data_IF_693476874071
#
_entry.id   IF_693476874071
#
_cell.length_a   1.000
_cell.length_b   1.000
_cell.length_c   1.000
_cell.angle_alpha   90.00
_cell.angle_beta   90.00
_cell.angle_gamma   90.00
#
_symmetry.space_group_name_H-M   'P 1'
#
loop_
_entity.id
_entity.type
_entity.pdbx_description
1 polymer ?
#
# COMPACT_ATOMS: atom_id res chain seq x y z
N UNK A 1 37.44 6.69 2.90
CA UNK A 1 37.42 6.77 1.80
C UNK A 1 38.46 7.26 0.99
N UNK A 2 38.65 7.49 -0.66
CA UNK A 2 39.37 8.57 -1.39
C UNK A 2 38.42 9.37 -1.83
N UNK A 3 39.41 10.24 -1.58
CA UNK A 3 38.77 11.70 -1.73
C UNK A 3 38.17 11.99 -3.37
N UNK A 4 38.27 11.29 -4.41
CA UNK A 4 37.79 10.96 -5.61
C UNK A 4 36.26 10.35 -5.39
N UNK A 5 36.37 9.41 -4.84
CA UNK A 5 35.43 8.84 -4.44
C UNK A 5 33.74 9.27 -3.61
N UNK A 6 34.09 10.26 -2.83
CA UNK A 6 33.31 10.78 -2.50
C UNK A 6 32.63 12.41 -3.06
N UNK A 7 33.43 12.39 -4.04
CA UNK A 7 33.03 13.46 -4.99
C UNK A 7 32.11 12.74 -5.67
N UNK A 8 32.82 11.21 -6.26
CA UNK A 8 31.55 10.84 -7.19
C UNK A 8 30.15 10.26 -6.52
N UNK A 9 30.28 9.78 -5.50
CA UNK A 9 28.85 9.73 -4.79
C UNK A 9 28.04 11.14 -4.80
N UNK A 10 28.97 11.80 -4.63
CA UNK A 10 27.96 13.48 -3.96
C UNK A 10 27.61 13.67 -5.79
N UNK A 11 28.30 13.61 -6.62
CA UNK A 11 27.76 13.62 -8.02
C UNK A 11 26.61 13.13 -8.46
N UNK A 12 26.46 11.94 -8.14
CA UNK A 12 25.47 11.08 -8.22
C UNK A 12 24.33 11.28 -7.35
N UNK A 13 24.42 11.58 -6.16
CA UNK A 13 23.61 11.70 -5.65
C UNK A 13 22.67 13.11 -5.99
N UNK A 14 23.24 13.99 -6.14
CA UNK A 14 23.23 15.45 -7.11
C UNK A 14 22.84 14.94 -8.34
N UNK A 15 22.45 14.17 -9.04
CA UNK A 15 22.20 14.01 -10.16
C UNK A 15 20.83 12.99 -10.15
N UNK A 16 21.12 12.67 -9.34
CA UNK A 16 19.79 11.15 -8.59
C UNK A 16 18.63 12.36 -8.02
N UNK A 17 18.96 13.64 -7.61
CA UNK A 17 18.18 14.81 -7.01
C UNK A 17 17.85 15.56 -8.08
N UNK A 18 18.62 15.55 -9.53
CA UNK A 18 17.57 16.34 -10.70
C UNK A 18 16.60 15.84 -11.16
N UNK A 19 15.69 14.81 -10.87
CA UNK A 19 14.54 13.81 -11.40
C UNK A 19 13.59 14.94 -11.20
N UNK A 20 13.45 15.90 -12.19
CA UNK A 20 11.87 16.67 -12.09
C UNK A 20 10.84 15.61 -11.58
N UNK A 21 9.84 16.90 -10.98
CA UNK A 21 8.33 15.90 -11.16
C UNK A 21 8.24 16.58 -12.91
N UNK A 22 8.13 15.36 -13.74
CA UNK A 22 6.88 15.05 -14.80
C UNK A 22 5.79 15.32 -14.21
N UNK A 23 4.51 15.16 -14.97
CA UNK A 23 3.28 16.10 -14.44
C UNK A 23 1.82 14.97 -15.05
N UNK A 24 0.99 14.72 -14.47
CA UNK A 24 -0.20 13.57 -14.52
C UNK A 24 -1.53 13.89 -15.32
N UNK A 25 -2.26 14.29 -16.23
CA UNK A 25 -3.80 13.90 -17.35
C UNK A 25 -3.43 15.13 -18.55
N UNK A 26 -4.39 14.76 -19.28
CA UNK A 26 -4.43 15.36 -20.50
C UNK A 26 -4.64 17.05 -20.79
N UNK A 27 -3.91 17.45 -21.63
CA UNK A 27 -4.13 18.86 -21.87
C UNK A 27 -4.71 19.91 -23.12
N UNK A 28 -5.40 21.16 -22.59
CA UNK A 28 -6.20 21.51 -23.81
C UNK A 28 -5.68 22.79 -24.25
N UNK A 29 -5.70 23.63 -25.40
CA UNK A 29 -4.88 24.54 -26.00
C UNK A 29 -6.85 24.80 -26.62
N UNK A 30 -6.88 26.10 -26.69
CA UNK A 30 -7.91 26.66 -26.99
C UNK A 30 -7.29 27.27 -28.60
N UNK A 31 -8.31 27.07 -29.67
CA UNK A 31 -7.79 27.73 -30.72
C UNK A 31 -8.42 29.03 -31.20
N UNK A 32 -9.63 29.04 -30.35
CA UNK A 32 -9.47 30.47 -30.42
C UNK A 32 -9.53 31.83 -29.02
N UNK A 33 -9.68 32.80 -29.02
CA UNK A 33 -9.34 33.80 -28.06
C UNK A 33 -10.62 33.58 -26.79
N UNK A 34 -10.84 32.10 -26.52
CA UNK A 34 -11.70 31.94 -25.28
C UNK A 34 -11.74 30.91 -23.98
N UNK A 35 -11.90 30.97 -23.05
CA UNK A 35 -11.13 29.71 -21.87
C UNK A 35 -12.15 28.65 -22.14
N UNK A 36 -11.35 27.75 -21.77
CA UNK A 36 -11.35 26.34 -21.67
C UNK A 36 -11.05 25.94 -20.29
N UNK A 37 -12.39 24.89 -20.24
CA UNK A 37 -12.34 23.96 -18.59
C UNK A 37 -12.45 23.34 -18.53
N UNK A 38 -11.09 22.28 -18.00
CA UNK A 38 -11.67 20.68 -17.75
C UNK A 38 -12.24 20.53 -16.49
N UNK A 39 -13.35 20.63 -15.58
CA UNK A 39 -14.09 20.41 -14.70
C UNK A 39 -13.89 19.07 -14.12
N UNK A 40 -13.54 18.05 -15.20
CA UNK A 40 -13.62 16.80 -14.44
C UNK A 40 -12.66 15.32 -15.39
N UNK A 41 -12.21 15.04 -15.02
CA UNK A 41 -10.92 13.81 -15.39
C UNK A 41 -11.01 12.58 -14.78
N UNK A 42 -11.24 11.90 -15.88
CA UNK A 42 -11.08 9.97 -15.30
C UNK A 42 -10.11 9.39 -16.18
N UNK A 43 -9.02 8.46 -15.29
CA UNK A 43 -8.47 7.18 -16.12
C UNK A 43 -8.68 6.41 -15.40
N UNK A 44 -8.08 5.53 -16.29
CA UNK A 44 -7.66 4.30 -15.94
C UNK A 44 -6.52 3.55 -16.32
N UNK A 45 -5.40 3.40 -15.73
CA UNK A 45 -4.01 3.36 -15.86
C UNK A 45 -3.81 2.07 -15.17
N UNK A 46 -3.14 1.05 -16.40
CA UNK A 46 -3.39 -0.32 -16.01
C UNK A 46 -1.58 -0.61 -16.67
N UNK A 47 -1.02 -0.59 -15.60
CA UNK A 47 0.81 -0.82 -16.11
C UNK A 47 1.33 -2.20 -15.60
N UNK A 48 1.86 -2.71 -15.76
CA UNK A 48 2.00 -4.44 -16.05
C UNK A 48 3.91 -4.12 -15.51
N UNK A 49 4.76 -3.37 -15.53
CA UNK A 49 6.12 -3.36 -15.58
C UNK A 49 6.76 -2.84 -16.67
N UNK A 50 5.92 -3.16 -18.08
CA UNK A 50 6.93 -2.89 -19.17
C UNK A 50 5.84 -2.34 -20.32
N UNK A 51 4.44 -2.41 -20.03
CA UNK A 51 3.60 -2.36 -20.84
C UNK A 51 2.16 -0.90 -20.40
N UNK A 52 1.78 -0.05 -20.32
CA UNK A 52 0.84 0.43 -20.09
C UNK A 52 0.06 0.38 -20.85
N UNK A 53 -1.70 0.48 -20.80
CA UNK A 53 -2.96 0.22 -21.00
C UNK A 53 -3.77 1.48 -20.37
N UNK A 54 -4.00 2.75 -21.06
CA UNK A 54 -4.46 3.87 -20.80
C UNK A 54 -6.01 4.43 -21.43
N UNK A 55 -6.76 4.22 -20.43
CA UNK A 55 -8.21 4.82 -20.78
C UNK A 55 -8.67 6.07 -20.41
N UNK A 56 -8.77 7.45 -21.11
CA UNK A 56 -8.88 8.87 -20.80
C UNK A 56 -9.78 9.19 -21.01
N UNK A 57 -11.22 10.18 -19.90
CA UNK A 57 -12.75 10.38 -20.28
C UNK A 57 -12.30 11.36 -19.70
N UNK A 58 -12.38 12.93 -20.65
CA UNK A 58 -12.09 14.46 -19.64
C UNK A 58 -14.16 14.74 -20.00
N UNK A 59 -13.64 15.14 -18.91
CA UNK A 59 -15.18 16.39 -18.99
C UNK A 59 -15.21 17.97 -19.53
N UNK A 60 -15.45 18.66 -20.36
CA UNK A 60 -14.92 19.43 -21.21
C UNK A 60 -15.97 20.53 -21.08
N UNK A 61 -15.70 22.13 -21.10
CA UNK A 61 -16.40 23.01 -21.41
C UNK A 61 -15.81 24.35 -22.07
N UNK A 62 -16.57 25.28 -22.37
CA UNK A 62 -15.90 26.28 -22.95
C UNK A 62 -16.21 27.68 -22.25
N UNK A 63 -16.19 28.84 -22.63
CA UNK A 63 -17.19 29.90 -22.27
C UNK A 63 -18.32 30.23 -23.52
N UNK A 64 -17.68 30.09 -24.59
CA UNK A 64 -18.35 29.73 -26.05
C UNK A 64 -17.61 28.87 -27.02
N UNK A 65 -18.84 27.74 -27.69
CA UNK A 65 -18.65 27.10 -28.65
C UNK A 65 -17.41 27.37 -29.45
N UNK A 66 -16.46 26.41 -29.01
CA UNK A 66 -15.13 26.40 -29.77
C UNK A 66 -14.69 25.33 -30.20
N UNK A 67 -13.48 25.23 -31.23
CA UNK A 67 -12.53 24.16 -31.88
C UNK A 67 -11.55 23.78 -30.54
N UNK A 68 -10.89 22.74 -30.21
CA UNK A 68 -9.56 22.97 -29.11
C UNK A 68 -8.58 21.83 -29.94
N UNK A 69 -7.34 21.76 -29.84
CA UNK A 69 -6.57 21.29 -29.86
C UNK A 69 -5.89 20.44 -28.45
N UNK A 70 -6.58 19.10 -28.32
CA UNK A 70 -6.26 18.16 -26.56
C UNK A 70 -4.58 17.67 -27.35
N UNK A 71 -3.58 17.61 -26.35
CA UNK A 71 -2.27 17.37 -26.06
C UNK A 71 -1.79 16.09 -25.32
N UNK A 72 -1.47 15.31 -25.72
CA UNK A 72 -0.81 14.00 -24.69
C UNK A 72 0.22 13.70 -24.99
N UNK A 73 1.20 13.97 -24.03
CA UNK A 73 2.40 13.75 -24.51
C UNK A 73 2.86 12.04 -23.44
N UNK A 74 3.40 11.11 -24.09
CA UNK A 74 3.62 9.64 -23.69
C UNK A 74 5.13 9.43 -23.99
N UNK A 75 5.49 8.33 -23.18
CA UNK A 75 7.10 8.19 -22.59
C UNK A 75 7.22 7.12 -23.93
N UNK A 76 6.74 6.92 -24.62
CA UNK A 76 6.95 6.27 -26.13
C UNK A 76 5.77 6.05 -26.99
N UNK A 77 6.28 5.83 -28.40
CA UNK A 77 5.16 5.95 -29.51
C UNK A 77 3.97 4.55 -28.69
N UNK A 78 2.66 4.88 -29.15
CA UNK A 78 1.46 4.12 -28.92
C UNK A 78 1.29 3.11 -30.13
N UNK A 79 1.18 1.65 -29.94
CA UNK A 79 1.03 0.76 -30.77
C UNK A 79 -0.32 0.28 -30.70
N UNK A 80 -1.44 1.01 -29.99
CA UNK A 80 -2.93 0.79 -29.95
C UNK A 80 -3.16 2.44 -30.11
N UNK A 81 -4.02 2.79 -30.85
CA UNK A 81 -5.22 3.95 -30.38
C UNK A 81 -6.52 3.63 -30.61
N UNK A 82 -7.25 3.60 -29.71
CA UNK A 82 -9.20 3.00 -30.14
C UNK A 82 -9.90 3.94 -29.01
N UNK A 83 -10.92 3.72 -30.10
CA UNK A 83 -12.21 4.80 -29.13
C UNK A 83 -12.68 3.62 -28.38
N UNK A 84 -13.75 3.91 -27.17
CA UNK A 84 -14.05 3.02 -26.07
C UNK A 84 -15.47 4.20 -25.69
N UNK A 85 -16.34 3.26 -25.17
CA UNK A 85 -17.46 3.85 -24.35
C UNK A 85 -16.92 3.75 -22.81
N UNK A 86 -18.16 4.07 -21.85
CA UNK A 86 -18.32 4.00 -20.76
C UNK A 86 -17.85 2.89 -20.03
N UNK A 87 -17.89 1.75 -20.56
CA UNK A 87 -18.45 0.79 -19.92
C UNK A 87 -17.09 0.05 -18.69
N UNK A 88 -15.98 0.69 -19.44
CA UNK A 88 -14.58 0.33 -18.35
C UNK A 88 -14.83 0.92 -16.70
N UNK A 89 -15.31 1.92 -16.72
CA UNK A 89 -15.74 3.13 -16.17
C UNK A 89 -17.00 2.33 -15.30
N UNK A 90 -18.04 2.08 -15.61
CA UNK A 90 -18.67 1.17 -15.00
C UNK A 90 -18.90 0.00 -14.68
N UNK A 91 -17.55 -0.51 -15.11
CA UNK A 91 -16.98 -1.91 -14.50
C UNK A 91 -16.09 -1.47 -13.10
N UNK A 92 -15.59 -0.16 -13.60
CA UNK A 92 -14.80 -0.16 -11.96
C UNK A 92 -15.66 0.05 -10.87
N UNK A 93 -16.47 1.20 -11.33
CA UNK A 93 -17.96 1.74 -10.51
C UNK A 93 -18.49 0.43 -9.59
N UNK A 94 -18.99 -0.35 -10.74
CA UNK A 94 -19.68 -1.91 -10.16
C UNK A 94 -18.84 -3.07 -9.10
N UNK A 95 -17.15 -2.93 -9.23
CA UNK A 95 -15.84 -3.38 -8.51
C UNK A 95 -15.89 -2.75 -6.90
N UNK A 96 -15.74 -1.58 -7.30
CA UNK A 96 -16.43 -0.39 -6.49
C UNK A 96 -17.72 -0.53 -5.18
N UNK A 97 -18.62 -0.89 -6.19
CA UNK A 97 -19.98 -0.98 -5.22
C UNK A 97 -19.98 -2.43 -4.68
N UNK A 98 -19.17 -3.68 -5.27
CA UNK A 98 -19.25 -5.22 -4.59
C UNK A 98 -18.52 -5.02 -3.38
N UNK A 99 -17.31 -4.18 -3.32
CA UNK A 99 -16.54 -3.94 -2.92
C UNK A 99 -17.42 -3.22 -0.88
N UNK A 100 -18.24 -1.72 -1.53
CA UNK A 100 -19.01 -1.43 -0.41
C UNK A 100 -19.95 -2.47 0.67
N UNK A 101 -20.35 -3.49 -0.84
CA UNK A 101 -21.73 -4.34 -0.07
C UNK A 101 -20.96 -5.03 0.76
N UNK A 102 -19.81 -5.67 0.51
CA UNK A 102 -18.82 -6.52 1.47
C UNK A 102 -18.57 -5.77 2.81
N UNK A 103 -18.58 -4.47 2.89
CA UNK A 103 -18.06 -3.77 3.75
C UNK A 103 -19.13 -3.17 4.47
N UNK A 104 -20.82 -3.32 4.07
CA UNK A 104 -21.82 -3.05 4.70
C UNK A 104 -22.56 -4.26 5.99
N UNK A 105 -22.29 -5.22 5.59
CA UNK A 105 -22.08 -6.15 6.47
C UNK A 105 -21.37 -6.55 7.37
N UNK A 106 -20.08 -5.49 7.67
CA UNK A 106 -19.50 -5.08 8.73
C UNK A 106 -19.50 -3.58 9.41
N UNK A 107 -20.54 -3.09 9.10
CA UNK A 107 -20.47 -1.95 9.57
C UNK A 107 -21.26 -0.54 8.76
N UNK A 108 -21.98 0.33 9.34
CA UNK A 108 -22.75 1.58 9.04
C UNK A 108 -22.18 2.60 8.10
N UNK A 109 -21.22 2.16 7.13
CA UNK A 109 -20.52 3.12 6.54
C UNK A 109 -21.61 3.79 5.29
N UNK A 110 -21.42 4.99 4.62
CA UNK A 110 -22.24 5.47 3.46
C UNK A 110 -20.82 5.78 2.38
N UNK A 111 -20.78 5.32 1.26
CA UNK A 111 -19.99 6.22 0.34
C UNK A 111 -18.67 5.28 -0.14
N UNK A 112 -18.07 5.38 -1.05
CA UNK A 112 -16.56 5.84 -1.35
C UNK A 112 -16.23 7.68 -1.20
N UNK A 113 -15.62 7.53 -0.85
CA UNK A 113 -15.12 9.58 -1.04
C UNK A 113 -14.44 9.64 -2.42
N UNK A 114 -15.06 8.57 -3.24
CA UNK A 114 -14.75 9.03 -4.62
C UNK A 114 -16.08 8.63 -5.35
N UNK A 115 -16.93 9.50 -6.44
CA UNK A 115 -17.95 9.43 -7.34
C UNK A 115 -17.97 9.42 -8.47
N UNK A 116 -18.32 8.80 -9.59
CA UNK A 116 -17.80 8.75 -10.78
C UNK A 116 -19.20 9.41 -11.12
N UNK A 117 -18.98 10.71 -11.61
CA UNK A 117 -20.78 11.55 -12.44
C UNK A 117 -19.89 11.47 -14.12
N UNK A 118 -20.99 11.23 -15.26
CA UNK A 118 -20.72 11.25 -16.60
C UNK A 118 -21.09 12.70 -16.75
N UNK A 119 -21.65 13.62 -17.74
CA UNK A 119 -22.21 14.62 -18.68
C UNK A 119 -22.80 13.80 -19.87
N UNK A 120 -23.01 14.19 -20.90
CA UNK A 120 -23.64 13.70 -21.94
C UNK A 120 -22.65 13.99 -22.46
N UNK A 121 -22.79 12.86 -23.94
CA UNK A 121 -21.42 12.08 -24.40
C UNK A 121 -21.23 13.35 -25.86
N UNK A 122 -20.01 13.68 -26.15
CA UNK A 122 -19.90 14.27 -26.86
C UNK A 122 -18.75 13.65 -27.74
N UNK A 123 -18.34 13.02 -29.17
CA UNK A 123 -17.31 11.97 -29.72
C UNK A 123 -17.20 12.54 -31.66
N UNK A 124 -16.34 13.16 -31.84
CA UNK A 124 -15.63 13.56 -33.27
C UNK A 124 -13.90 13.13 -33.38
N UNK A 125 -13.64 12.37 -32.25
CA UNK A 125 -11.97 12.37 -32.25
C UNK A 125 -11.33 12.27 -33.81
N UNK A 126 -10.22 12.93 -34.23
CA UNK A 126 -9.40 12.83 -35.46
C UNK A 126 -8.22 12.82 -34.73
N UNK A 127 -7.49 12.04 -34.61
CA UNK A 127 -6.20 11.78 -33.73
C UNK A 127 -4.79 11.77 -34.55
N UNK A 128 -3.81 12.10 -34.76
CA UNK A 128 -2.43 11.76 -35.20
C UNK A 128 -1.63 11.77 -33.85
N UNK A 129 -0.67 11.31 -34.10
CA UNK A 129 0.48 10.45 -32.71
C UNK A 129 1.65 11.59 -33.60
N UNK A 130 2.52 12.60 -33.21
CA UNK A 130 3.93 13.29 -33.95
C UNK A 130 5.31 12.87 -32.75
N UNK A 131 6.24 12.55 -33.30
CA UNK A 131 7.27 13.08 -32.35
C UNK A 131 8.33 13.76 -33.44
N UNK A 132 8.74 14.74 -32.03
CA UNK A 132 9.58 15.41 -32.11
C UNK A 132 10.49 16.28 -31.47
N UNK A 133 11.47 16.88 -31.91
CA UNK A 133 12.88 17.32 -31.24
C UNK A 133 12.61 19.08 -30.48
N UNK A 134 12.14 19.95 -30.64
CA UNK A 134 11.51 20.78 -29.52
C UNK A 134 10.52 21.34 -29.78
N UNK A 135 9.85 22.09 -28.99
CA UNK A 135 8.72 23.04 -29.67
C UNK A 135 8.41 23.50 -30.37
N UNK A 136 9.27 24.13 -31.41
CA UNK A 136 8.89 24.60 -32.49
C UNK A 136 8.79 23.36 -33.82
N UNK A 137 9.43 21.99 -33.66
CA UNK A 137 8.77 21.37 -34.60
C UNK A 137 7.69 20.83 -33.89
N UNK A 138 7.10 20.98 -32.74
CA UNK A 138 5.85 20.59 -32.51
C UNK A 138 4.58 21.80 -32.70
N UNK A 139 5.22 23.19 -33.01
CA UNK A 139 4.26 24.22 -33.46
C UNK A 139 4.33 24.29 -34.82
N UNK A 140 5.09 23.81 -35.31
CA UNK A 140 5.05 23.65 -37.35
C UNK A 140 3.78 22.32 -37.47
N UNK A 141 4.38 20.93 -36.84
CA UNK A 141 3.25 19.61 -36.66
C UNK A 141 1.85 20.19 -36.27
N UNK A 142 1.74 21.07 -34.97
CA UNK A 142 0.23 20.77 -34.55
C UNK A 142 -0.38 22.12 -35.60
N UNK A 143 0.62 22.89 -36.43
CA UNK A 143 -0.01 23.74 -37.07
C UNK A 143 -0.75 23.06 -38.75
N UNK A 144 0.22 22.49 -39.36
CA UNK A 144 -0.16 21.61 -40.19
C UNK A 144 -1.24 20.73 -40.03
N UNK A 145 -1.12 20.12 -39.16
CA UNK A 145 -2.48 19.47 -38.51
C UNK A 145 -3.62 19.98 -38.57
N UNK A 146 -4.07 20.89 -38.03
CA UNK A 146 -5.19 21.57 -38.00
C UNK A 146 -5.66 22.58 -39.05
N UNK A 147 -4.10 22.72 -40.65
CA UNK A 147 -4.67 23.32 -41.29
C UNK A 147 -5.30 22.05 -42.65
N UNK A 148 -4.52 20.59 -42.29
CA UNK A 148 -5.30 19.89 -43.23
C UNK A 148 -6.74 19.48 -42.89
N UNK A 149 -7.16 19.81 -41.99
CA UNK A 149 -8.72 19.42 -40.82
C UNK A 149 -9.71 21.04 -41.29
N UNK A 150 -8.89 21.89 -42.41
CA UNK A 150 -9.25 23.89 -42.22
C UNK A 150 -9.98 23.81 -40.80
N UNK A 151 -9.15 23.67 -39.35
CA UNK A 151 -9.48 24.21 -38.44
C UNK A 151 -8.65 25.49 -38.16
N UNK A 152 -9.41 26.54 -38.03
CA UNK A 152 -9.07 27.59 -37.87
C UNK A 152 -8.55 28.15 -36.22
N UNK A 153 -6.98 28.34 -35.80
CA UNK A 153 -6.71 28.16 -34.92
C UNK A 153 -5.34 28.87 -35.10
N UNK A 154 -4.98 29.43 -33.81
CA UNK A 154 -3.01 29.64 -33.53
C UNK A 154 -2.85 28.62 -32.16
N UNK A 155 -2.14 28.29 -32.40
CA UNK A 155 -1.12 27.34 -31.50
C UNK A 155 0.06 28.00 -30.64
N UNK A 156 0.80 29.42 -30.97
CA UNK A 156 1.95 30.09 -30.48
C UNK A 156 1.68 29.89 -29.37
N UNK A 157 2.56 29.83 -28.39
CA UNK A 157 1.98 30.31 -26.76
C UNK A 157 3.57 29.50 -26.05
N UNK A 158 3.96 30.84 -25.53
CA UNK A 158 5.30 30.40 -24.59
C UNK A 158 4.89 29.14 -23.37
N UNK A 159 3.60 29.30 -22.51
CA UNK A 159 3.06 28.45 -22.05
C UNK A 159 2.86 26.72 -22.59
N UNK A 160 2.61 26.89 -23.59
CA UNK A 160 2.62 25.28 -24.56
C UNK A 160 4.09 24.84 -24.87
N UNK A 161 4.71 25.79 -25.50
CA UNK A 161 6.48 25.53 -25.75
C UNK A 161 7.00 25.24 -24.59
N UNK A 162 6.70 25.66 -23.47
CA UNK A 162 7.27 25.26 -22.13
C UNK A 162 6.96 24.25 -21.81
N UNK A 163 5.92 23.61 -21.70
CA UNK A 163 5.69 22.44 -21.46
C UNK A 163 5.99 21.51 -22.87
N UNK A 164 5.91 21.50 -23.97
CA UNK A 164 6.47 20.85 -24.55
C UNK A 164 8.00 20.30 -24.57
N UNK A 165 8.68 21.37 -24.39
CA UNK A 165 10.09 21.34 -23.94
C UNK A 165 10.65 20.45 -22.84
N UNK A 166 9.35 20.59 -21.87
CA UNK A 166 9.64 20.01 -20.63
C UNK A 166 9.41 18.52 -20.46
N UNK A 167 8.55 18.41 -21.35
CA UNK A 167 7.89 16.60 -21.51
C UNK A 167 9.21 16.12 -22.36
N UNK A 168 9.95 17.01 -23.52
CA UNK A 168 11.11 16.11 -24.44
C UNK A 168 12.41 16.40 -23.57
N UNK A 169 12.86 17.16 -22.67
CA UNK A 169 13.55 17.14 -21.89
C UNK A 169 13.32 16.51 -20.74
N UNK A 170 12.84 15.04 -20.34
CA UNK A 170 12.50 13.74 -19.43
C UNK A 170 12.36 12.77 -20.29
N UNK A 171 12.68 12.96 -21.81
CA UNK A 171 12.67 11.71 -22.48
C UNK A 171 11.21 11.54 -23.13
N UNK A 172 10.36 12.18 -23.32
CA UNK A 172 9.01 11.76 -23.94
C UNK A 172 8.64 12.63 -25.46
N UNK A 173 9.08 12.49 -25.91
CA UNK A 173 9.21 13.71 -27.49
C UNK A 173 8.09 12.81 -28.36
N UNK A 174 7.35 11.87 -27.68
CA UNK A 174 5.80 11.30 -28.70
C UNK A 174 4.97 12.39 -28.30
N UNK A 175 4.15 12.64 -28.90
CA UNK A 175 2.82 13.64 -28.44
C UNK A 175 1.43 12.88 -29.30
N UNK A 176 0.51 12.65 -28.87
CA UNK A 176 -0.53 12.60 -29.34
C UNK A 176 -1.46 13.98 -29.37
N UNK A 177 -1.94 14.13 -30.73
CA UNK A 177 -2.87 14.82 -30.61
C UNK A 177 -4.10 14.68 -31.24
N UNK A 178 -5.13 15.42 -30.80
CA UNK A 178 -6.58 15.39 -31.01
C UNK A 178 -7.42 16.88 -31.17
N UNK A 179 -8.21 16.88 -32.38
CA UNK A 179 -8.57 18.09 -31.88
C UNK A 179 -10.72 17.30 -32.23
N UNK A 180 -11.30 18.12 -31.05
CA UNK A 180 -12.43 18.28 -30.53
C UNK A 180 -13.38 19.37 -30.30
N UNK A 181 -14.77 19.57 -30.82
CA UNK A 181 -15.58 20.85 -30.29
C UNK A 181 -16.11 20.61 -28.92
N UNK A 182 -15.76 21.85 -28.30
CA UNK A 182 -16.08 22.04 -26.74
C UNK A 182 -17.13 22.79 -26.88
N UNK A 183 -18.71 22.73 -26.41
CA UNK A 183 -19.87 23.34 -26.45
C UNK A 183 -19.63 23.93 -24.79
N UNK A 184 -20.49 24.96 -24.71
CA UNK A 184 -20.46 26.05 -23.24
C UNK A 184 -21.25 25.49 -21.91
N UNK A 185 -21.83 23.90 -22.27
CA UNK A 185 -22.88 23.23 -21.02
C UNK A 185 -21.60 21.72 -20.97
N UNK A 186 -20.79 21.61 -19.77
CA UNK A 186 -20.55 20.82 -19.23
C UNK A 186 -20.59 19.00 -19.85
N UNK A 187 -19.78 18.77 -20.97
CA UNK A 187 -20.20 17.47 -21.71
C UNK A 187 -18.76 16.38 -21.38
N UNK A 188 -19.24 15.11 -21.52
CA UNK A 188 -17.95 14.22 -21.22
C UNK A 188 -17.25 14.04 -22.97
N UNK A 189 -16.20 14.36 -22.86
CA UNK A 189 -15.51 13.54 -24.00
C UNK A 189 -15.86 12.16 -24.89
N UNK A 190 -16.44 11.16 -25.20
CA UNK A 190 -15.98 9.80 -25.87
C UNK A 190 -14.32 9.59 -25.50
N UNK A 191 -14.50 8.41 -24.90
CA UNK A 191 -13.21 7.91 -24.18
C UNK A 191 -12.22 7.28 -25.00
N UNK A 192 -11.08 6.69 -25.34
CA UNK A 192 -9.96 6.66 -26.01
C UNK A 192 -8.80 6.07 -25.25
N UNK A 193 -8.48 4.70 -25.76
CA UNK A 193 -7.53 3.42 -25.06
C UNK A 193 -6.39 4.00 -25.81
N UNK A 194 -5.38 4.16 -25.24
CA UNK A 194 -3.90 3.95 -25.62
C UNK A 194 -3.16 2.50 -24.94
N UNK A 195 -2.23 1.91 -25.78
CA UNK A 195 -1.62 0.94 -25.21
C UNK A 195 -0.04 1.16 -26.09
N UNK A 196 1.08 1.50 -24.85
CA UNK A 196 2.44 1.84 -25.19
C UNK A 196 3.55 1.11 -24.16
N UNK A 197 4.63 1.47 -24.51
CA UNK A 197 5.58 0.71 -23.17
C UNK A 197 5.64 2.06 -22.45
N UNK A 198 6.59 1.87 -21.11
CA UNK A 198 6.35 2.46 -19.99
C UNK A 198 7.49 2.02 -18.88
N UNK A 199 8.64 2.28 -18.28
CA UNK A 199 8.78 1.65 -17.57
C UNK A 199 8.60 2.35 -15.85
N UNK A 200 7.62 3.05 -16.01
CA UNK A 200 7.11 3.36 -14.97
C UNK A 200 5.27 3.60 -15.21
N UNK A 201 4.04 3.85 -13.92
CA UNK A 201 2.92 4.15 -14.30
C UNK A 201 2.85 5.31 -14.39
N UNK A 202 2.18 5.82 -15.45
CA UNK A 202 2.18 7.41 -15.92
C UNK A 202 0.77 8.14 -16.66
N UNK A 203 0.86 9.20 -16.73
CA UNK A 203 -0.39 9.76 -17.27
C UNK A 203 0.10 11.18 -17.45
N UNK A 204 -0.49 12.68 -18.07
CA UNK A 204 0.09 13.74 -18.49
C UNK A 204 -0.16 15.24 -17.78
N UNK A 205 -0.41 15.63 -17.01
CA UNK A 205 -0.62 16.85 -16.16
C UNK A 205 -0.59 18.68 -16.52
N UNK A 206 0.61 18.81 -16.96
CA UNK A 206 1.49 20.26 -16.87
C UNK A 206 0.99 20.83 -18.36
N UNK A 207 0.41 19.61 -19.03
CA UNK A 207 -0.35 19.72 -20.10
C UNK A 207 -1.61 20.10 -19.98
N UNK A 208 -2.30 19.36 -18.65
CA UNK A 208 -3.64 20.23 -18.13
C UNK A 208 -3.82 21.80 -17.79
N UNK A 209 -3.05 22.09 -17.11
CA UNK A 209 -2.75 23.34 -16.76
C UNK A 209 -2.27 24.28 -17.79
N UNK A 210 -2.52 23.80 -18.73
CA UNK A 210 -2.95 24.85 -20.29
C UNK A 210 -4.18 25.40 -20.04
N UNK A 211 -5.22 24.85 -19.72
CA UNK A 211 -6.52 25.30 -19.35
C UNK A 211 -6.65 25.91 -18.27
N UNK A 212 -8.01 26.29 -17.51
CA UNK A 212 -8.04 27.10 -16.23
C UNK A 212 -9.46 26.54 -15.12
N UNK A 213 -9.58 27.13 -14.21
CA UNK A 213 -10.60 26.74 -13.53
C UNK A 213 -10.17 25.63 -12.07
N UNK A 214 -11.14 25.19 -11.74
CA UNK A 214 -11.18 24.07 -10.61
C UNK A 214 -11.07 22.88 -11.49
N UNK A 215 -10.64 21.36 -10.97
CA UNK A 215 -11.23 20.17 -11.55
C UNK A 215 -10.97 19.27 -10.40
N UNK A 216 -12.34 18.49 -10.67
CA UNK A 216 -12.27 16.76 -10.05
C UNK A 216 -11.25 15.93 -10.62
N UNK A 217 -10.09 15.05 -9.93
CA UNK A 217 -9.05 13.82 -10.82
C UNK A 217 -9.78 12.91 -10.11
N UNK A 218 -10.20 11.55 -10.75
CA UNK A 218 -9.88 10.48 -10.20
C UNK A 218 -9.32 9.60 -11.77
N UNK A 219 -8.15 8.88 -11.27
CA UNK A 219 -7.41 7.94 -11.74
C UNK A 219 -7.82 6.42 -11.16
N UNK A 220 -7.85 5.50 -11.71
CA UNK A 220 -7.78 4.36 -11.32
C UNK A 220 -7.01 3.18 -11.83
N UNK A 221 -5.53 3.40 -10.95
CA UNK A 221 -4.32 2.91 -11.29
C UNK A 221 -4.61 1.16 -10.90
N UNK A 222 -4.07 0.20 -11.98
CA UNK A 222 -4.35 -0.49 -11.71
C UNK A 222 -2.72 -1.01 -12.19
N UNK A 223 -2.21 -2.32 -11.46
CA UNK A 223 -0.83 -2.63 -11.43
C UNK A 223 -0.80 -3.94 -10.63
N UNK A 224 0.33 -4.68 -10.35
CA UNK A 224 1.02 -5.97 -9.89
C UNK A 224 0.90 -5.91 -8.35
N UNK A 225 1.40 -4.56 -8.14
CA UNK A 225 0.83 -4.36 -6.65
C UNK A 225 0.19 -3.50 -6.09
N UNK A 226 -0.47 -3.00 -5.13
CA UNK A 226 -1.14 -1.63 -4.71
C UNK A 226 0.05 -0.43 -4.47
N UNK A 227 -0.29 0.73 -5.38
CA UNK A 227 0.06 1.98 -5.07
C UNK A 227 -0.19 2.40 -3.86
N UNK A 228 0.94 2.70 -3.13
CA UNK A 228 0.66 3.15 -1.61
C UNK A 228 0.69 4.86 -1.56
N UNK A 229 0.09 5.14 -0.63
CA UNK A 229 0.20 6.38 -0.03
C UNK A 229 1.07 7.24 -0.03
N UNK A 230 2.49 7.08 -0.33
CA UNK A 230 3.71 7.22 -0.39
C UNK A 230 4.53 7.29 -1.67
N UNK A 231 3.75 6.77 -2.93
CA UNK A 231 4.09 6.77 -3.96
C UNK A 231 3.28 8.00 -4.80
N UNK A 232 2.03 8.43 -4.11
CA UNK A 232 1.31 9.33 -5.02
C UNK A 232 1.81 10.56 -4.69
N UNK A 233 2.43 11.58 -6.35
CA UNK A 233 2.33 12.87 -5.81
C UNK A 233 1.39 14.23 -5.19
N UNK A 234 1.76 14.46 -4.39
CA UNK A 234 1.47 15.91 -3.99
C UNK A 234 1.18 16.87 -5.27
N UNK A 235 -0.60 17.59 -5.51
CA UNK A 235 -1.35 17.20 -4.33
C UNK A 235 -2.20 16.15 -4.66
N UNK A 236 -2.06 15.32 -5.64
CA UNK A 236 -3.05 13.96 -5.47
C UNK A 236 -3.07 13.22 -3.85
N UNK A 237 -3.99 12.37 -4.11
CA UNK A 237 -4.47 11.35 -2.27
C UNK A 237 -5.16 10.32 -3.15
N UNK A 238 -4.45 9.16 -2.03
CA UNK A 238 -5.32 8.17 -2.38
C UNK A 238 -6.38 8.08 -1.95
N UNK A 239 -7.61 7.97 -2.50
CA UNK A 239 -8.63 8.22 -2.50
C UNK A 239 -9.50 7.17 -0.91
N UNK A 240 -10.47 7.71 -0.43
CA UNK A 240 -10.71 6.77 0.99
C UNK A 240 -12.47 6.42 1.12
N UNK A 241 -12.44 5.39 1.65
CA UNK A 241 -13.79 5.00 1.69
C UNK A 241 -14.62 6.19 3.26
N UNK A 242 -15.87 6.51 3.14
CA UNK A 242 -16.12 7.11 4.01
C UNK A 242 -16.17 6.11 5.63
N UNK A 243 -15.65 6.96 6.76
CA UNK A 243 -15.94 6.04 7.99
C UNK A 243 -14.96 6.59 8.61
N UNK A 244 -14.49 5.53 10.12
CA UNK A 244 -14.05 6.40 11.45
C UNK A 244 -12.79 6.29 10.81
N UNK A 245 -12.20 5.16 10.48
CA UNK A 245 -10.94 4.84 9.61
C UNK A 245 -10.21 5.47 8.88
N UNK A 246 -10.64 5.82 7.31
CA UNK A 246 -10.84 6.65 6.27
C UNK A 246 -10.01 5.68 5.25
N UNK A 247 -10.33 4.43 4.94
CA UNK A 247 -9.50 2.97 4.48
C UNK A 247 -9.23 3.60 2.86
N UNK A 248 -8.28 3.00 2.79
CA UNK A 248 -8.17 3.63 0.97
C UNK A 248 -8.39 2.61 0.41
N UNK A 249 -9.12 2.96 -0.88
CA UNK A 249 -9.83 2.53 -2.02
C UNK A 249 -8.58 1.74 -2.97
N UNK A 250 -8.17 0.57 -2.08
CA UNK A 250 -7.04 0.05 -2.33
C UNK A 250 -7.23 -2.02 -2.42
N UNK A 251 -7.46 -2.53 -3.63
CA UNK A 251 -7.88 -3.76 -3.22
C UNK A 251 -7.42 -4.86 -4.53
N UNK A 252 -7.14 -5.93 -4.50
CA UNK A 252 -6.78 -6.66 -5.48
C UNK A 252 -8.17 -6.90 -6.25
N UNK A 253 -7.96 -7.21 -7.47
CA UNK A 253 -8.90 -7.43 -8.75
C UNK A 253 -8.51 -8.65 -8.91
N UNK A 254 -9.45 -9.56 -9.52
CA UNK A 254 -9.24 -11.00 -9.93
C UNK A 254 -9.53 -10.87 -11.39
N UNK A 255 -8.59 -12.15 -12.08
CA UNK A 255 -8.28 -12.22 -13.34
C UNK A 255 -10.02 -11.94 -14.14
N UNK A 256 -10.75 -12.94 -14.09
CA UNK A 256 -12.39 -12.61 -14.63
C UNK A 256 -12.58 -11.14 -14.19
N UNK A 257 -12.34 -10.37 -13.16
CA UNK A 257 -12.88 -9.34 -12.71
C UNK A 257 -12.06 -8.21 -13.66
N UNK A 258 -10.96 -8.14 -14.84
CA UNK A 258 -9.92 -7.52 -15.27
C UNK A 258 -10.76 -6.98 -16.65
N UNK A 259 -10.68 -8.23 -17.17
CA UNK A 259 -11.71 -8.99 -18.20
C UNK A 259 -12.80 -7.48 -18.80
N UNK A 260 -13.35 -8.55 -17.16
CA UNK A 260 -14.56 -7.07 -17.49
C UNK A 260 -14.52 -5.86 -17.44
N UNK A 261 -13.22 -4.83 -17.16
CA UNK A 261 -12.99 -3.94 -17.28
C UNK A 261 -12.93 -3.74 -18.88
N UNK A 262 -11.99 -4.54 -19.16
CA UNK A 262 -11.92 -3.73 -20.42
C UNK A 262 -10.25 -5.07 -20.89
N UNK A 263 -10.79 -6.01 -22.40
CA UNK A 263 -10.14 -6.72 -22.47
C UNK A 263 -8.20 -6.28 -22.72
N UNK A 264 -7.94 -5.40 -22.90
CA UNK A 264 -6.89 -4.66 -23.21
C UNK A 264 -6.03 -4.67 -21.94
N UNK A 265 -6.53 -4.73 -20.72
CA UNK A 265 -6.14 -4.30 -19.53
C UNK A 265 -6.11 -5.84 -19.37
N UNK A 266 -6.56 -7.21 -19.15
CA UNK A 266 -6.33 -8.18 -18.79
C UNK A 266 -4.98 -8.84 -19.54
N UNK A 267 -5.01 -8.59 -21.19
CA UNK A 267 -4.07 -8.87 -21.89
C UNK A 267 -2.32 -8.64 -21.37
N UNK A 268 -2.03 -7.62 -20.48
CA UNK A 268 -1.19 -7.17 -19.84
C UNK A 268 -0.96 -7.85 -18.45
N UNK A 269 -2.08 -8.45 -17.84
CA UNK A 269 -1.91 -8.94 -16.82
C UNK A 269 -1.61 -10.09 -16.74
N UNK A 270 -2.69 -10.89 -17.42
CA UNK A 270 -3.16 -12.43 -17.50
C UNK A 270 -2.52 -13.17 -15.67
N UNK A 271 -3.73 -12.61 -14.85
CA UNK A 271 -3.94 -12.58 -14.12
C UNK A 271 -4.22 -11.67 -12.97
N UNK A 272 -4.33 -11.76 -11.80
CA UNK A 272 -4.76 -10.79 -10.93
C UNK A 272 -3.82 -9.39 -10.80
N UNK A 273 -4.64 -8.57 -10.41
CA UNK A 273 -3.78 -7.38 -10.19
C UNK A 273 -4.37 -6.74 -9.30
N UNK A 274 -3.31 -5.14 -8.40
CA UNK A 274 -4.03 -4.60 -7.54
C UNK A 274 -4.39 -3.25 -7.94
N UNK A 275 -6.16 -2.88 -7.64
CA UNK A 275 -6.68 -1.46 -8.04
C UNK A 275 -6.51 -0.38 -7.21
N UNK A 276 -5.87 0.64 -7.12
CA UNK A 276 -5.99 1.74 -6.68
C UNK A 276 -6.65 3.06 -7.08
N UNK A 277 -7.24 3.79 -6.23
CA UNK A 277 -7.98 4.99 -6.41
C UNK A 277 -7.07 6.19 -6.22
N UNK A 278 -6.61 7.20 -6.71
CA UNK A 278 -6.04 8.12 -6.58
C UNK A 278 -7.09 9.49 -6.54
N UNK A 279 -6.86 10.74 -6.25
CA UNK A 279 -8.47 11.48 -6.85
C UNK A 279 -7.02 13.16 -6.03
N UNK A 280 -7.60 14.19 -6.61
CA UNK A 280 -7.44 15.74 -6.42
C UNK A 280 -8.96 16.45 -6.67
N UNK A 281 -8.86 17.24 -6.06
CA UNK A 281 -10.42 18.47 -6.09
C UNK A 281 -9.82 19.42 -5.77
N UNK A 282 -9.77 20.81 -6.69
CA UNK A 282 -9.18 21.85 -6.58
C UNK A 282 -8.36 22.62 -7.87
N UNK A 283 -7.85 23.88 -8.04
CA UNK A 283 -7.70 24.51 -8.80
C UNK A 283 -6.48 23.81 -9.53
N UNK A 284 -6.80 23.89 -10.97
CA UNK A 284 -5.63 23.18 -12.44
C UNK A 284 -4.10 23.81 -11.94
N UNK A 285 -4.23 24.71 -11.58
CA UNK A 285 -2.58 25.55 -10.74
C UNK A 285 -1.81 25.07 -10.07
N UNK A 286 -2.25 24.40 -9.20
CA UNK A 286 -1.66 23.07 -7.93
C UNK A 286 -1.03 22.22 -8.30
N UNK A 287 -1.68 21.89 -9.48
CA UNK A 287 -0.94 20.52 -10.12
C UNK A 287 0.61 20.75 -10.80
N UNK A 288 1.13 20.10 -10.18
CA UNK A 288 2.81 20.76 -10.07
C UNK A 288 3.78 18.56 -9.63
N UNK A 289 2.73 18.17 -9.98
CA UNK A 289 3.86 16.72 -9.71
C UNK A 289 3.05 15.15 -10.93
N UNK A 290 4.10 14.40 -11.24
CA UNK A 290 3.15 13.48 -12.05
C UNK A 290 2.94 12.27 -11.40
N UNK A 291 1.96 11.64 -11.91
CA UNK A 291 1.78 9.82 -11.04
C UNK A 291 3.08 9.52 -11.83
N UNK A 292 4.24 8.91 -11.61
CA UNK A 292 5.55 8.04 -11.98
C UNK A 292 5.80 7.34 -10.90
N UNK A 293 5.00 6.02 -11.21
CA UNK A 293 5.50 5.32 -10.02
C UNK A 293 6.64 4.12 -10.89
N UNK A 294 7.17 3.73 -10.38
CA UNK A 294 8.54 2.77 -11.22
C UNK A 294 8.51 1.96 -10.29
N UNK A 295 8.70 1.60 -8.63
CA UNK A 295 8.68 0.30 -7.90
C UNK A 295 7.79 0.56 -7.13
N UNK A 296 6.34 -0.14 -7.51
CA UNK A 296 5.53 -0.91 -7.16
C UNK A 296 5.07 -1.30 -5.51
N UNK A 297 5.38 -1.18 -4.76
CA UNK A 297 5.79 -2.08 -3.44
C UNK A 297 5.01 -3.10 -2.61
N UNK A 298 5.22 -4.09 -2.71
CA UNK A 298 4.19 -4.87 -1.58
C UNK A 298 4.14 -4.63 -0.53
N UNK A 299 2.81 -5.03 0.75
CA UNK A 299 2.97 -4.13 1.69
C UNK A 299 3.46 -5.21 2.54
N UNK A 300 4.78 -5.00 3.41
CA UNK A 300 5.13 -5.73 4.19
C UNK A 300 4.64 -6.60 4.74
N UNK A 301 3.36 -6.87 5.19
CA UNK A 301 2.44 -7.85 5.77
C UNK A 301 2.37 -9.11 5.03
N UNK A 302 2.15 -8.93 3.50
CA UNK A 302 1.88 -9.71 2.51
C UNK A 302 3.23 -10.16 2.04
N UNK A 303 4.32 -9.58 2.10
CA UNK A 303 5.78 -9.81 1.94
C UNK A 303 6.07 -10.31 3.28
N UNK A 304 5.76 -10.68 4.17
CA UNK A 304 6.17 -11.42 5.57
C UNK A 304 5.63 -12.64 5.90
N UNK A 305 4.35 -12.64 5.06
CA UNK A 305 3.59 -14.18 4.83
C UNK A 305 3.68 -15.07 3.62
N UNK A 306 4.55 -14.45 2.69
CA UNK A 306 4.89 -15.30 1.37
C UNK A 306 6.43 -15.81 1.93
N UNK A 307 7.64 -15.20 2.82
CA UNK A 307 8.51 -15.33 3.15
C UNK A 307 8.51 -16.83 3.98
N UNK A 308 9.72 -17.52 2.77
CA UNK A 308 10.12 -19.04 3.68
C UNK A 308 10.65 -18.70 5.22
N UNK A 309 11.74 -17.62 5.43
CA UNK A 309 12.13 -17.54 6.56
C UNK A 309 11.03 -17.30 7.60
N UNK A 310 9.51 -16.55 7.42
CA UNK A 310 8.72 -16.55 8.39
C UNK A 310 8.07 -18.01 8.76
N UNK A 311 7.79 -18.86 7.94
CA UNK A 311 7.55 -20.21 7.83
C UNK A 311 8.30 -21.07 8.80
N UNK A 312 9.43 -20.59 8.49
CA UNK A 312 10.69 -21.61 9.03
C UNK A 312 10.59 -20.95 10.25
N UNK A 313 10.21 -19.69 10.87
CA UNK A 313 10.37 -19.44 12.26
C UNK A 313 8.88 -19.94 12.83
N UNK A 314 7.80 -19.75 12.25
CA UNK A 314 6.64 -20.45 12.37
C UNK A 314 7.04 -22.19 12.67
N UNK A 315 7.35 -23.24 11.59
CA UNK A 315 7.74 -24.26 12.37
C UNK A 315 8.87 -24.41 13.22
N UNK A 316 9.69 -23.83 13.49
CA UNK A 316 10.46 -24.08 14.52
C UNK A 316 9.98 -23.86 15.76
N UNK A 317 9.15 -22.95 15.96
CA UNK A 317 8.31 -22.44 17.45
C UNK A 317 7.46 -23.71 17.84
N UNK A 318 6.16 -24.20 16.52
CA UNK A 318 5.84 -25.31 16.36
C UNK A 318 6.59 -26.74 16.62
N UNK A 319 7.53 -26.67 16.16
CA UNK A 319 8.81 -28.02 16.42
C UNK A 319 9.12 -28.06 18.07
N UNK A 320 9.25 -26.99 18.69
CA UNK A 320 9.06 -27.01 19.98
C UNK A 320 8.40 -26.68 20.41
N UNK A 321 7.56 -26.42 20.68
CA UNK A 321 5.95 -26.62 21.17
C UNK A 321 5.80 -28.08 21.18
N UNK A 322 5.71 -28.48 20.31
CA UNK A 322 5.24 -30.07 19.63
C UNK A 322 6.56 -31.18 20.91
N UNK A 323 7.79 -30.88 20.61
CA UNK A 323 8.99 -31.67 21.64
C UNK A 323 8.48 -31.47 22.91
N UNK A 324 8.36 -30.17 23.72
CA UNK A 324 8.27 -30.45 24.69
C UNK A 324 6.71 -30.92 25.21
N UNK A 325 6.01 -31.04 24.27
CA UNK A 325 4.78 -31.98 25.39
C UNK A 325 4.97 -33.39 24.80
N UNK A 326 5.64 -34.04 23.56
CA UNK A 326 6.26 -35.32 23.86
C UNK A 326 7.36 -35.81 24.82
N UNK A 327 7.94 -34.57 25.14
CA UNK A 327 8.92 -34.64 26.09
C UNK A 327 8.32 -35.05 27.31
N UNK A 328 7.38 -34.06 27.49
CA UNK A 328 6.73 -34.50 28.86
C UNK A 328 5.47 -35.80 29.20
N UNK A 329 5.55 -36.69 27.71
CA UNK A 329 4.88 -37.51 27.69
C UNK A 329 5.81 -38.22 27.85
N UNK A 330 7.44 -38.56 27.79
CA UNK A 330 8.04 -39.23 27.54
C UNK A 330 8.85 -39.78 29.02
N UNK A 331 8.74 -38.64 29.72
CA UNK A 331 9.53 -38.59 31.31
C UNK A 331 8.77 -39.21 32.80
N UNK A 332 8.04 -40.25 32.57
CA UNK A 332 8.21 -40.97 33.57
C UNK A 332 6.56 -41.43 34.60
N UNK A 333 6.59 -42.81 33.84
CA UNK A 333 5.51 -43.79 34.77
C UNK A 333 3.71 -43.13 34.85
N UNK A 334 3.38 -43.05 33.69
CA UNK A 334 1.75 -43.10 33.90
C UNK A 334 1.08 -43.85 32.78
N UNK A 335 0.07 -44.36 34.09
CA UNK A 335 -1.17 -44.60 33.50
C UNK A 335 -1.91 -43.40 32.54
N UNK A 336 -2.08 -43.55 31.42
CA UNK A 336 -2.52 -42.04 30.93
C UNK A 336 -4.30 -42.58 31.11
N UNK A 337 -4.49 -41.88 32.31
CA UNK A 337 -6.02 -41.74 32.38
C UNK A 337 -7.17 -40.78 31.52
N UNK A 338 -7.93 -41.54 30.65
CA UNK A 338 -8.30 -41.51 29.96
C UNK A 338 -8.77 -39.84 29.26
N UNK A 339 -8.72 -39.04 30.43
CA UNK A 339 -9.31 -38.06 30.21
C UNK A 339 -7.94 -37.08 29.71
N UNK A 340 -6.79 -37.44 30.61
CA UNK A 340 -5.35 -37.07 29.69
C UNK A 340 -5.49 -36.74 28.28
N UNK A 341 -5.52 -38.20 28.01
CA UNK A 341 -5.46 -38.53 26.35
C UNK A 341 -6.93 -37.60 25.66
N UNK A 342 -8.22 -37.16 25.97
CA UNK A 342 -9.40 -36.89 25.61
C UNK A 342 -8.06 -35.09 25.70
N UNK A 343 -8.02 -34.69 26.39
CA UNK A 343 -7.08 -33.11 26.66
C UNK A 343 -6.02 -32.81 26.24
N UNK A 344 -5.35 -33.93 25.48
CA UNK A 344 -4.28 -33.75 24.49
C UNK A 344 -4.80 -33.96 23.41
N UNK A 345 -5.76 -34.87 22.57
CA UNK A 345 -6.22 -34.45 21.81
C UNK A 345 -7.35 -33.44 21.37
N UNK A 346 -8.27 -32.65 22.11
CA UNK A 346 -8.58 -31.45 21.90
C UNK A 346 -7.51 -30.16 22.11
N UNK A 347 -6.38 -30.00 22.24
CA UNK A 347 -5.30 -29.26 22.78
C UNK A 347 -4.93 -29.61 20.82
N UNK A 348 -4.51 -30.75 20.53
CA UNK A 348 -3.63 -30.81 19.29
C UNK A 348 -5.40 -30.67 18.15
N UNK A 349 -6.45 -30.59 18.31
CA UNK A 349 -7.49 -30.38 17.78
C UNK A 349 -7.74 -28.87 17.53
N UNK A 350 -7.67 -27.92 18.72
CA UNK A 350 -7.48 -26.60 18.56
C UNK A 350 -6.30 -25.60 18.28
N UNK A 351 -5.06 -26.45 18.01
CA UNK A 351 -3.81 -26.62 17.53
C UNK A 351 -4.32 -26.32 16.19
N UNK A 352 -4.46 -27.38 15.55
CA UNK A 352 -4.69 -28.02 14.29
C UNK A 352 -5.87 -26.60 13.44
N UNK A 353 -6.63 -26.49 14.45
CA UNK A 353 -7.57 -25.39 13.76
C UNK A 353 -7.36 -24.17 14.08
N UNK A 354 -6.18 -23.77 14.87
CA UNK A 354 -5.63 -22.86 15.02
C UNK A 354 -4.35 -22.46 13.81
N UNK A 355 -3.92 -23.19 13.41
CA UNK A 355 -3.22 -23.99 11.78
C UNK A 355 -3.87 -23.45 10.70
N UNK A 356 -4.74 -24.21 10.26
CA UNK A 356 -5.71 -24.15 9.63
C UNK A 356 -6.26 -22.49 9.26
N UNK A 357 -6.94 -21.67 10.49
CA UNK A 357 -7.40 -20.77 10.48
C UNK A 357 -6.50 -19.20 10.18
N UNK A 358 -5.14 -19.87 10.37
CA UNK A 358 -4.35 -18.53 9.82
C UNK A 358 -3.52 -18.92 8.21
N UNK A 359 -4.06 -19.87 7.91
CA UNK A 359 -4.11 -20.10 6.51
C UNK A 359 -5.37 -19.45 5.90
N UNK A 360 -6.31 -19.63 6.10
CA UNK A 360 -7.41 -18.53 5.72
C UNK A 360 -7.33 -17.21 5.84
N UNK A 361 -8.20 -16.77 5.02
CA UNK A 361 -8.15 -14.82 4.57
C UNK A 361 -8.20 -14.88 6.22
N UNK A 362 -8.04 -13.35 5.89
CA UNK A 362 -6.94 -12.61 7.83
C UNK A 362 -8.49 -12.13 8.59
N UNK A 363 -9.87 -11.99 7.55
CA UNK A 363 -10.93 -11.85 8.37
C UNK A 363 -11.72 -12.84 8.98
N UNK A 364 -11.29 -14.00 8.55
CA UNK A 364 -11.96 -15.71 9.03
C UNK A 364 -10.69 -16.05 10.27
N UNK A 365 -9.60 -15.68 10.41
CA UNK A 365 -8.35 -16.20 11.35
C UNK A 365 -9.14 -15.48 12.33
N UNK A 366 -9.42 -14.56 12.66
CA UNK A 366 -9.50 -13.83 14.07
C UNK A 366 -10.48 -13.76 14.30
N UNK A 367 -11.57 -14.47 13.63
CA UNK A 367 -12.83 -14.79 14.27
C UNK A 367 -12.69 -16.02 14.83
N UNK A 368 -12.20 -16.89 14.37
CA UNK A 368 -12.35 -18.33 14.89
C UNK A 368 -10.95 -18.09 15.80
N UNK A 369 -10.39 -17.58 15.37
CA UNK A 369 -8.98 -17.37 16.68
C UNK A 369 -9.52 -17.12 17.82
N UNK A 370 -10.55 -16.08 18.07
CA UNK A 370 -11.39 -15.62 18.92
C UNK A 370 -12.20 -16.58 20.05
N UNK A 371 -12.90 -17.32 19.03
CA UNK A 371 -13.82 -18.57 19.62
C UNK A 371 -13.11 -19.67 20.10
N UNK A 372 -12.03 -20.02 19.20
CA UNK A 372 -10.46 -21.06 19.88
C UNK A 372 -9.94 -21.16 21.08
N UNK A 373 -9.39 -19.53 21.39
CA UNK A 373 -8.85 -19.21 22.72
C UNK A 373 -9.61 -19.64 23.66
N UNK A 374 -10.98 -19.44 23.98
CA UNK A 374 -12.27 -19.96 25.27
C UNK A 374 -12.01 -20.73 25.47
N UNK A 375 -12.19 -21.67 24.61
CA UNK A 375 -12.04 -23.26 24.58
C UNK A 375 -10.87 -23.80 24.84
N UNK A 376 -10.01 -23.36 24.37
CA UNK A 376 -8.30 -23.87 24.75
C UNK A 376 -7.94 -23.51 26.10
N UNK A 377 -8.49 -22.08 26.82
CA UNK A 377 -8.63 -21.87 27.75
C UNK A 377 -9.68 -22.86 28.83
N UNK A 378 -10.39 -22.80 28.59
CA UNK A 378 -11.41 -24.29 29.53
C UNK A 378 -10.68 -25.50 29.41
N UNK A 379 -10.46 -25.63 28.16
CA UNK A 379 -9.44 -27.07 28.63
C UNK A 379 -8.32 -27.26 29.35
N UNK A 380 -7.76 -26.14 29.14
CA UNK A 380 -6.37 -25.84 30.33
C UNK A 380 -6.77 -25.72 31.50
N UNK A 381 -7.66 -25.19 31.89
CA UNK A 381 -8.56 -25.14 33.27
C UNK A 381 -9.13 -26.21 33.78
N UNK A 382 -9.43 -26.89 33.08
CA UNK A 382 -9.98 -28.55 33.13
C UNK A 382 -8.44 -30.01 33.45
N UNK A 383 -7.66 -28.95 32.56
CA UNK A 383 -6.26 -29.64 33.38
C UNK A 383 -5.70 -29.44 34.21
N UNK A 384 -5.94 -28.44 34.67
CA UNK A 384 -5.21 -27.43 35.62
C UNK A 384 -5.80 -27.67 36.73
N UNK A 385 -7.16 -28.24 37.45
CA UNK A 385 -7.73 -28.93 38.40
C UNK A 385 -7.27 -30.20 39.13
N UNK A 386 -6.35 -30.61 37.88
CA UNK A 386 -6.02 -32.31 38.52
C UNK A 386 -4.76 -32.07 39.28
N UNK A 387 -3.70 -31.37 39.08
CA UNK A 387 -2.47 -30.89 40.48
C UNK A 387 -1.54 -29.50 40.16
N UNK A 388 -0.99 -29.21 41.56
CA UNK A 388 0.58 -28.50 40.98
C UNK A 388 0.64 -27.30 40.45
N UNK A 389 -0.39 -26.38 42.25
CA UNK A 389 -0.62 -24.98 41.51
C UNK A 389 1.14 -23.83 41.53
N UNK A 390 2.15 -24.65 41.61
CA UNK A 390 3.62 -24.06 41.18
C UNK A 390 3.85 -23.92 39.67
N UNK A 391 3.64 -24.73 39.22
CA UNK A 391 3.82 -25.19 37.62
C UNK A 391 2.72 -23.80 37.06
N UNK A 392 1.73 -23.42 37.37
CA UNK A 392 1.04 -22.53 36.39
C UNK A 392 1.81 -21.37 36.50
N UNK A 393 2.68 -20.45 37.11
CA UNK A 393 3.55 -19.32 36.71
C UNK A 393 4.03 -19.25 35.65
N UNK A 394 4.89 -20.89 35.60
CA UNK A 394 5.52 -20.86 34.11
C UNK A 394 4.84 -21.19 32.93
N UNK A 395 3.74 -21.66 32.71
CA UNK A 395 2.65 -21.61 31.69
C UNK A 395 1.88 -20.83 31.30
N UNK A 396 1.60 -19.75 32.22
CA UNK A 396 0.69 -18.63 32.56
C UNK A 396 2.01 -17.23 31.63
N UNK A 397 2.64 -17.50 32.26
CA UNK A 397 4.08 -16.17 31.95
C UNK A 397 4.39 -16.53 30.64
N UNK A 398 5.13 -17.49 30.26
CA UNK A 398 5.88 -18.11 28.92
C UNK A 398 4.47 -17.26 27.64
N UNK A 399 3.21 -17.36 27.58
CA UNK A 399 2.15 -17.34 26.45
C UNK A 399 2.50 -15.60 26.79
N UNK A 400 2.04 -15.05 28.37
CA UNK A 400 1.85 -13.59 28.51
C UNK A 400 2.95 -12.85 27.98
N UNK A 401 4.23 -13.52 28.14
CA UNK A 401 5.76 -12.93 27.88
C UNK A 401 5.86 -12.42 26.29
N UNK A 402 5.27 -13.87 25.73
CA UNK A 402 5.20 -13.69 24.36
C UNK A 402 4.08 -12.88 23.66
N UNK A 403 3.24 -12.62 23.90
CA UNK A 403 2.61 -12.33 23.81
C UNK A 403 2.53 -10.36 24.17
N UNK A 404 3.14 -10.14 25.61
CA UNK A 404 4.14 -9.00 25.59
C UNK A 404 4.79 -8.32 25.23
N UNK A 405 5.88 -9.37 24.42
CA UNK A 405 6.75 -9.19 23.23
C UNK A 405 6.45 -8.52 22.20
N UNK A 406 5.30 -9.06 21.27
CA UNK A 406 4.65 -9.23 19.98
C UNK A 406 3.83 -7.80 20.70
N UNK A 407 3.36 -8.05 21.53
CA UNK A 407 2.84 -6.15 21.68
C UNK A 407 3.34 -5.33 21.95
N UNK A 408 5.10 -5.48 22.53
CA UNK A 408 5.78 -4.52 22.51
C UNK A 408 6.86 -4.17 21.44
N UNK A 409 6.73 -5.24 20.17
CA UNK A 409 7.47 -5.07 18.81
C UNK A 409 6.68 -4.48 18.26
N UNK A 410 5.50 -4.46 18.52
CA UNK A 410 4.44 -3.29 17.75
C UNK A 410 4.26 -2.04 18.18
N UNK A 411 4.27 -1.97 19.79
CA UNK A 411 4.95 -0.47 20.33
C UNK A 411 6.00 0.05 20.50
N UNK A 412 6.99 -0.72 20.32
CA UNK A 412 7.89 0.24 20.05
C UNK A 412 8.39 0.65 18.95
N UNK A 413 8.10 0.40 17.72
CA UNK A 413 7.90 1.30 16.74
C UNK A 413 7.57 3.71 17.14
N UNK A 414 7.93 3.11 18.17
CA UNK A 414 7.66 4.73 18.58
C UNK A 414 8.61 5.31 19.86
N UNK A 415 9.75 4.57 20.87
CA UNK A 415 10.68 4.73 21.87
C UNK A 415 11.18 4.08 22.35
N UNK A 416 11.61 2.82 21.82
CA UNK A 416 12.86 2.22 22.43
C UNK A 416 14.45 1.72 21.58
N UNK A 417 14.67 2.86 20.90
CA UNK A 417 16.08 2.38 20.55
C UNK A 417 17.28 2.80 21.72
N UNK A 418 16.85 3.65 22.65
CA UNK A 418 17.98 3.83 23.98
C UNK A 418 17.54 2.84 24.99
N UNK A 419 16.38 2.68 25.41
CA UNK A 419 16.80 1.87 26.34
C UNK A 419 16.87 0.61 26.44
N UNK A 420 17.16 -0.13 24.99
CA UNK A 420 17.51 -1.47 25.14
C UNK A 420 18.76 -1.49 25.03
N UNK A 421 19.70 -0.61 24.55
CA UNK A 421 21.18 -0.26 24.66
C UNK A 421 21.70 -0.39 26.26
N UNK A 422 20.72 0.34 27.10
CA UNK A 422 20.70 0.74 28.70
C UNK A 422 20.46 -0.69 29.25
N UNK A 423 19.61 -1.86 28.88
CA UNK A 423 19.18 -3.08 29.33
C UNK A 423 20.33 -3.98 29.02
N UNK A 424 20.83 -3.51 28.04
CA UNK A 424 21.82 -4.68 27.39
C UNK A 424 22.92 -4.32 28.39
N UNK A 425 23.70 -3.38 28.26
CA UNK A 425 24.66 -2.85 29.29
C UNK A 425 24.93 -3.52 30.95
N UNK A 426 23.17 -3.31 31.29
CA UNK A 426 23.04 -3.69 32.82
C UNK A 426 23.34 -4.94 32.67
N UNK A 427 22.80 -6.20 31.75
CA UNK A 427 22.76 -7.43 31.58
C UNK A 427 24.09 -7.77 31.44
N UNK A 428 24.70 -7.13 30.42
CA UNK A 428 26.82 -7.74 30.41
C UNK A 428 27.55 -7.08 31.83
N UNK A 429 27.04 -6.30 32.23
CA UNK A 429 27.95 -5.95 33.37
C UNK A 429 27.61 -6.99 34.83
N UNK A 430 26.14 -7.81 34.71
CA UNK A 430 25.50 -9.09 35.44
C UNK A 430 26.38 -10.26 35.60
N UNK A 431 26.75 -10.13 34.53
CA UNK A 431 27.24 -11.67 33.64
C UNK A 431 28.92 -11.60 33.56
N UNK A 432 29.65 -10.26 34.07
CA UNK A 432 30.85 -10.37 34.21
C UNK A 432 31.24 -10.41 35.48
N UNK A 433 30.24 -10.24 36.41
CA UNK A 433 30.66 -9.87 37.96
C UNK A 433 29.67 -10.79 38.58
N UNK A 434 29.85 -11.76 38.59
CA UNK A 434 28.84 -12.43 39.55
C UNK A 434 28.94 -12.52 40.88
N UNK A 435 27.89 -12.65 41.90
CA UNK A 435 27.88 -12.43 43.32
C UNK A 435 28.64 -13.57 44.07
N UNK A 436 29.98 -13.24 44.63
CA UNK A 436 30.81 -14.38 45.21
C UNK A 436 30.27 -15.12 46.80
N UNK A 437 30.48 -15.81 46.92
CA UNK A 437 30.50 -16.57 47.86
C UNK A 437 29.19 -17.50 48.10
N UNK A 438 29.69 -19.24 48.15
CA UNK A 438 28.59 -20.12 48.74
C UNK A 438 29.27 -19.95 50.08
N UNK A 439 28.81 -19.43 51.49
CA UNK A 439 29.71 -20.19 52.93
C UNK A 439 28.50 -20.79 53.57
N UNK A 440 28.51 -21.89 53.85
CA UNK A 440 27.90 -22.63 54.69
C UNK A 440 26.73 -22.31 55.69
N UNK A 441 25.54 -22.65 55.80
CA UNK A 441 24.67 -22.24 56.62
C UNK A 441 24.07 -23.46 57.26
N UNK A 442 25.08 -24.39 57.71
CA UNK A 442 24.97 -25.19 58.83
C UNK A 442 25.55 -24.79 60.10
N UNK A 443 26.30 -23.49 60.57
CA UNK A 443 26.73 -22.69 61.42
C UNK A 443 25.46 -22.28 62.45
N UNK A 444 24.68 -22.10 62.14
CA UNK A 444 23.70 -21.02 62.40
C UNK A 444 22.55 -21.67 63.47
N UNK A 445 22.43 -22.42 63.57
CA UNK A 445 20.90 -23.69 64.19
C UNK A 445 20.96 -23.84 65.54
N UNK A 446 22.87 -23.74 65.79
CA UNK A 446 23.71 -24.21 67.56
C UNK A 446 24.22 -23.11 68.09
N UNK A 447 23.55 -21.73 68.00
CA UNK A 447 23.80 -20.47 68.84
C UNK A 447 22.52 -19.69 68.61
N UNK A 448 21.58 -20.95 69.07
CA UNK A 448 20.22 -20.49 70.32
C UNK A 448 20.05 -20.77 71.62
N UNK A 449 21.10 -21.15 72.15
CA UNK A 449 20.94 -21.92 73.50
C UNK A 449 22.33 -20.36 74.39
N UNK A 450 22.07 -20.37 75.72
CA UNK A 450 23.36 -19.59 76.46
C UNK A 450 23.64 -17.95 75.97
N UNK A 451 22.56 -16.97 76.37
CA UNK A 451 23.19 -16.10 77.37
C UNK A 451 21.64 -15.76 78.57
N UNK A 452 21.85 -16.79 78.86
CA UNK A 452 21.55 -15.94 80.40
C UNK A 452 22.70 -16.21 81.96
N UNK A 453 22.82 -15.10 82.60
CA UNK A 453 24.30 -15.05 83.75
C UNK A 453 23.76 -15.69 84.58
N UNK A 454 25.48 -16.62 84.68
CA UNK A 454 25.94 -17.23 85.65
C UNK A 454 26.29 -15.94 86.75
N UNK A 455 26.23 -15.30 87.66
CA UNK A 455 26.41 -14.45 88.99
C UNK A 455 27.10 -14.94 89.45
N UNK A 456 28.37 -14.88 89.68
CA UNK A 456 29.33 -15.47 90.76
C UNK A 456 30.68 -14.22 91.45
N UNK A 457 29.68 -14.12 92.49
CA UNK A 457 30.32 -13.56 93.75
C UNK A 457 30.19 -13.80 95.30
N UNK A 458 31.18 -15.25 95.72
CA UNK A 458 31.51 -15.71 96.76
C UNK A 458 31.36 -14.58 97.92
N UNK A 459 31.28 -14.48 99.20
CA UNK A 459 32.20 -14.82 100.40
C UNK A 459 31.15 -14.75 102.08
N UNK A 460 31.49 -15.38 102.53
CA UNK A 460 31.08 -15.53 104.24
C UNK A 460 30.42 -15.51 104.82
N UNK A 461 30.76 -16.77 105.85
CA UNK A 461 29.73 -17.15 106.74
C UNK A 461 28.56 -17.56 106.94
#
# INVERSE_FOLDING_TARGET
MNTRNTALLISLLILSCLALPVLSDRGMVPLADVSVYGPGQKAIVAWNGEEEVLILSTDVRADERTSILEVLPLPSQPDLIEKTDLSPFMAIQDLLGEKKAFSRTMGKGNGSGIEIVFHEKIGAHDITVIKVEDSKDFEEWATLFLEERRVEGKIESSKLAFYVDSYIDNGMPYFVLDVIEVPSDTRSVEPVIYRFKSEKLYFPLSISALASGDVDIAVFAISHGPVLDEDVPHPLDVGRYDGFLGRPVRFRVLEEDLDKVDERIWEIFKGDAWLTAIKYSGPIKELSGDISIADIRLPLGDQLVSSTIFWLGVGVALGIVIGVLIGHTSMGVLRINFWRLVAIIDFLGVLLLMILASVMAYKWATYVFWLLVPVGIVSLFYSIRTEGRRILLIYLAIPFMIVALILSVIVARTLESTLSLIGMLGFILAAVFPPAGRRELTNALRRSSRWVVASTRKRRL
#
